data_IF_258265835744
#
_entry.id   IF_258265835744
#
_cell.length_a   1.000
_cell.length_b   1.000
_cell.length_c   1.000
_cell.angle_alpha   90.00
_cell.angle_beta   90.00
_cell.angle_gamma   90.00
#
_symmetry.space_group_name_H-M   'P 1'
#
loop_
_entity.id
_entity.type
_entity.pdbx_description
1 polymer ?
#
# COMPACT_ATOMS: atom_id res chain seq x y z
N UNK A 1 -21.48 1.40 14.52
CA UNK A 1 -21.09 2.22 13.05
C UNK A 1 -20.37 3.38 13.71
N UNK A 2 -19.39 3.84 12.75
CA UNK A 2 -19.02 4.81 13.04
C UNK A 2 -19.08 6.21 13.15
N UNK A 3 -18.96 6.83 14.41
CA UNK A 3 -19.33 8.14 15.20
C UNK A 3 -18.58 9.27 14.43
N UNK A 4 -17.65 9.04 13.90
CA UNK A 4 -16.72 9.92 13.14
C UNK A 4 -15.48 9.43 12.67
N UNK A 5 -14.66 9.89 11.28
CA UNK A 5 -14.00 9.70 10.96
C UNK A 5 -13.43 11.01 10.33
N UNK A 6 -11.51 10.75 10.64
CA UNK A 6 -10.77 12.19 9.85
C UNK A 6 -9.72 11.67 9.49
N UNK A 7 -8.40 12.05 8.75
CA UNK A 7 -7.46 12.11 8.73
C UNK A 7 -6.63 13.57 9.14
N UNK A 8 -5.53 13.95 9.38
CA UNK A 8 -5.28 15.25 9.64
C UNK A 8 -3.58 15.56 9.29
N UNK A 9 -3.73 15.98 8.59
CA UNK A 9 -1.96 16.51 7.86
C UNK A 9 -1.47 17.84 8.35
N UNK A 10 -0.40 17.46 9.24
CA UNK A 10 0.52 18.87 9.41
C UNK A 10 2.01 18.44 9.37
N UNK A 11 2.31 19.49 9.11
CA UNK A 11 3.86 20.06 9.16
C UNK A 11 4.60 19.52 10.86
N UNK A 12 3.66 20.16 11.90
CA UNK A 12 4.10 19.71 13.42
C UNK A 12 3.05 19.70 14.03
N UNK A 13 3.36 19.00 15.29
CA UNK A 13 2.43 17.80 16.17
C UNK A 13 1.12 19.03 16.71
N UNK A 14 1.44 20.50 17.07
CA UNK A 14 0.92 21.36 17.63
C UNK A 14 -0.78 21.62 16.82
N UNK A 15 -0.94 21.80 15.37
CA UNK A 15 -2.43 21.85 15.16
C UNK A 15 -2.64 20.52 15.17
N UNK A 16 -2.07 19.89 15.06
CA UNK A 16 -3.08 18.31 15.35
C UNK A 16 -3.43 18.09 16.46
N UNK A 17 -2.88 18.32 17.87
CA UNK A 17 -2.93 18.44 19.08
C UNK A 17 -4.14 19.45 19.43
N UNK A 18 -4.10 20.55 18.97
CA UNK A 18 -4.98 21.72 19.11
C UNK A 18 -6.66 20.84 18.57
N UNK A 19 -6.80 20.39 16.91
CA UNK A 19 -7.78 19.85 16.42
C UNK A 19 -8.28 18.49 17.43
N UNK A 20 -7.56 17.57 17.93
CA UNK A 20 -7.62 16.54 18.94
C UNK A 20 -8.92 17.13 20.34
N UNK A 21 -7.98 18.13 20.67
CA UNK A 21 -8.34 18.75 22.11
C UNK A 21 -9.27 19.57 21.67
N UNK A 22 -9.85 20.15 20.73
CA UNK A 22 -11.41 20.88 20.41
C UNK A 22 -12.11 19.89 19.80
N UNK A 23 -12.35 18.88 18.77
CA UNK A 23 -13.26 18.49 18.14
C UNK A 23 -13.35 16.61 18.04
N UNK A 24 -12.06 16.63 19.09
CA UNK A 24 -12.07 14.55 19.69
C UNK A 24 -12.40 14.88 21.02
N UNK A 25 -12.43 16.01 21.64
CA UNK A 25 -11.95 15.86 23.50
C UNK A 25 -13.55 15.01 23.94
N UNK A 26 -14.68 15.26 23.52
CA UNK A 26 -16.02 14.57 23.91
C UNK A 26 -15.72 12.95 23.51
N UNK A 27 -14.87 12.44 22.65
CA UNK A 27 -14.79 11.33 22.09
C UNK A 27 -14.06 10.39 23.23
N UNK A 28 -12.63 10.92 23.22
CA UNK A 28 -11.36 10.98 24.09
C UNK A 28 -11.86 10.40 25.51
N UNK A 29 -12.52 11.59 26.17
CA UNK A 29 -13.28 11.25 27.70
C UNK A 29 -14.43 10.09 27.44
N UNK A 30 -14.88 10.19 26.55
CA UNK A 30 -16.54 8.93 26.23
C UNK A 30 -15.88 7.47 26.86
N UNK A 31 -16.57 6.66 27.55
CA UNK A 31 -16.65 5.20 27.83
C UNK A 31 -17.45 4.57 27.13
N UNK A 32 -18.14 5.46 25.81
CA UNK A 32 -19.63 4.90 25.10
C UNK A 32 -18.57 4.28 23.77
N UNK A 33 -17.32 5.11 23.28
CA UNK A 33 -16.69 4.87 22.20
C UNK A 33 -15.24 4.32 22.01
N UNK A 34 -14.63 3.72 21.07
CA UNK A 34 -13.36 3.32 20.99
C UNK A 34 -12.92 4.06 19.93
N UNK A 35 -11.56 4.71 20.35
CA UNK A 35 -11.02 5.59 19.43
C UNK A 35 -9.90 4.03 18.58
N UNK A 36 -9.88 4.40 17.42
CA UNK A 36 -8.52 4.13 16.40
C UNK A 36 -8.01 5.25 15.52
N UNK A 37 -6.35 4.86 16.18
CA UNK A 37 -5.91 5.96 15.53
C UNK A 37 -4.80 5.02 14.49
N UNK A 38 -4.07 6.10 13.48
CA UNK A 38 -2.97 5.93 13.18
C UNK A 38 -2.21 7.13 12.77
N UNK A 39 -0.82 7.10 13.51
CA UNK A 39 0.24 8.19 13.18
C UNK A 39 1.46 8.21 12.23
N UNK A 40 1.25 8.47 11.26
CA UNK A 40 2.54 8.55 10.61
C UNK A 40 3.11 10.06 10.21
N UNK A 41 4.57 9.57 11.03
CA UNK A 41 5.12 10.87 11.71
C UNK A 41 5.82 11.25 10.17
N UNK A 42 6.22 12.64 9.92
CA UNK A 42 7.24 13.01 8.93
C UNK A 42 8.34 12.50 9.78
N UNK A 43 9.44 12.29 8.78
CA UNK A 43 10.89 12.35 9.23
C UNK A 43 11.54 13.42 9.93
N UNK A 44 10.96 14.45 9.53
CA UNK A 44 11.38 15.62 10.54
C UNK A 44 10.91 16.01 11.54
N UNK A 45 9.61 15.30 11.93
CA UNK A 45 9.03 15.63 13.45
C UNK A 45 9.92 15.58 14.10
N UNK A 46 9.76 16.46 15.23
CA UNK A 46 10.61 15.83 16.51
C UNK A 46 10.49 15.18 17.53
N UNK A 47 11.35 14.32 18.38
CA UNK A 47 11.01 12.76 18.72
C UNK A 47 9.57 13.38 20.09
N UNK A 48 10.25 14.99 20.84
CA UNK A 48 9.10 14.97 21.62
C UNK A 48 8.05 15.35 21.37
N UNK A 49 7.36 15.88 19.74
CA UNK A 49 6.61 16.01 18.99
C UNK A 49 5.69 14.91 19.10
N UNK A 50 6.39 14.39 18.36
CA UNK A 50 5.60 12.30 18.25
C UNK A 50 5.43 12.14 19.85
N UNK A 51 5.75 12.52 20.73
CA UNK A 51 5.82 11.71 22.25
C UNK A 51 4.66 12.70 22.52
N UNK A 52 4.37 13.81 22.74
CA UNK A 52 3.09 14.26 22.50
C UNK A 52 2.08 14.40 22.07
N UNK A 53 1.83 14.29 20.75
CA UNK A 53 0.87 13.47 20.15
C UNK A 53 0.50 11.75 20.43
N UNK A 54 1.39 10.71 20.73
CA UNK A 54 1.00 9.92 21.20
C UNK A 54 0.64 9.76 22.80
N UNK A 55 0.96 10.68 23.64
CA UNK A 55 0.18 10.96 25.52
C UNK A 55 -1.16 11.33 24.94
N UNK A 56 -1.85 12.06 24.05
CA UNK A 56 -2.88 12.80 23.66
C UNK A 56 -3.94 11.36 23.33
N UNK A 57 -3.48 10.58 22.82
CA UNK A 57 -4.15 9.10 22.53
C UNK A 57 -4.49 8.40 24.06
N UNK A 58 -3.07 8.48 24.16
CA UNK A 58 -2.68 7.67 26.00
C UNK A 58 -3.46 7.65 26.59
N UNK A 59 -4.44 8.86 27.08
CA UNK A 59 -4.94 9.50 27.94
C UNK A 59 -6.64 9.26 27.49
N UNK A 60 -7.02 8.58 26.71
CA UNK A 60 -8.28 7.78 26.08
C UNK A 60 -8.91 6.46 26.87
N UNK A 61 -10.11 7.12 27.33
CA UNK A 61 -10.76 5.34 28.03
C UNK A 61 -10.59 4.52 27.13
N UNK A 62 -9.92 3.86 25.85
CA UNK A 62 -10.48 3.44 24.55
C UNK A 62 -9.53 3.38 23.57
N UNK A 63 -8.57 3.67 23.31
CA UNK A 63 -8.14 3.92 22.37
C UNK A 63 -6.98 2.62 21.92
N UNK A 64 -7.00 2.18 20.45
CA UNK A 64 -5.86 1.36 19.75
C UNK A 64 -5.11 1.91 18.71
N UNK A 65 -4.14 2.08 18.36
CA UNK A 65 -4.12 2.82 17.55
C UNK A 65 -2.05 1.95 16.82
N UNK A 66 -1.48 2.99 16.04
CA UNK A 66 -0.45 2.16 15.48
C UNK A 66 0.56 3.69 15.06
N UNK A 67 1.78 3.37 15.19
CA UNK A 67 2.75 4.15 14.49
C UNK A 67 2.84 3.54 13.00
N UNK A 68 2.77 4.44 12.31
CA UNK A 68 2.55 3.98 10.46
C UNK A 68 3.47 4.64 10.15
N UNK A 69 4.13 3.97 8.85
CA UNK A 69 4.94 4.62 7.79
C UNK A 69 4.79 6.14 7.02
N UNK A 70 5.50 6.77 7.15
CA UNK A 70 5.37 8.06 6.25
C UNK A 70 4.71 8.12 5.45
N UNK A 71 3.69 9.22 5.41
CA UNK A 71 2.77 9.59 4.24
C UNK A 71 3.53 10.59 3.39
N UNK A 72 4.05 10.67 2.48
CA UNK A 72 4.64 11.67 1.43
C UNK A 72 3.29 12.23 1.21
N UNK A 73 3.14 13.64 0.87
CA UNK A 73 1.83 14.77 0.11
C UNK A 73 2.76 15.31 -1.19
N UNK A 74 2.57 14.60 -1.84
CA UNK A 74 2.73 15.08 -3.70
C UNK A 74 1.85 16.32 -3.30
N UNK A 75 2.59 18.00 -3.64
CA UNK A 75 1.92 18.84 -3.92
C UNK A 75 1.88 19.42 -5.53
N UNK A 76 0.75 20.34 -5.73
CA UNK A 76 0.31 20.09 -7.42
C UNK A 76 1.61 21.63 -7.52
N UNK A 77 2.78 20.88 -8.44
CA UNK A 77 4.34 21.43 -8.67
C UNK A 77 5.58 20.40 -8.41
N UNK A 78 5.29 19.17 -7.89
CA UNK A 78 6.15 18.26 -7.90
C UNK A 78 6.90 18.12 -7.05
N UNK A 79 6.58 19.09 -5.78
CA UNK A 79 7.85 19.02 -4.46
C UNK A 79 6.79 18.47 -3.39
N UNK A 80 7.70 17.07 -2.99
CA UNK A 80 7.01 16.41 -2.02
C UNK A 80 7.37 16.87 -0.58
N UNK A 81 6.42 17.11 0.02
CA UNK A 81 6.64 17.56 1.49
C UNK A 81 6.39 16.46 2.34
N UNK A 82 6.79 16.44 3.36
CA UNK A 82 6.85 15.39 4.57
C UNK A 82 5.70 15.78 5.36
N UNK A 83 4.81 15.12 5.67
CA UNK A 83 3.58 16.00 6.68
C UNK A 83 3.62 14.82 7.69
N UNK A 84 3.48 15.14 8.78
CA UNK A 84 2.71 13.96 9.92
C UNK A 84 1.03 13.96 9.71
N UNK A 85 0.79 13.03 9.20
CA UNK A 85 -0.28 12.43 9.18
C UNK A 85 -1.17 11.72 10.74
N UNK A 86 -2.28 12.09 11.00
CA UNK A 86 -3.01 11.50 12.05
C UNK A 86 -4.26 11.36 11.97
N UNK A 87 -4.50 10.17 11.49
CA UNK A 87 -6.34 9.35 11.56
C UNK A 87 -6.76 8.84 12.44
N UNK A 88 -8.04 9.35 12.54
CA UNK A 88 -8.70 8.98 13.93
C UNK A 88 -10.28 8.38 13.58
N UNK A 89 -10.34 7.27 13.86
CA UNK A 89 -11.27 6.52 13.70
C UNK A 89 -12.63 6.76 15.39
N UNK A 90 -13.50 7.08 15.23
CA UNK A 90 -14.28 6.62 16.42
C UNK A 90 -15.70 5.66 16.59
N UNK A 91 -15.81 4.70 16.92
CA UNK A 91 -16.40 3.56 17.03
C UNK A 91 -17.50 3.26 18.48
N UNK A 92 -18.73 3.14 18.13
CA UNK A 92 -19.79 2.86 19.13
C UNK A 92 -18.68 1.30 20.10
N UNK A 93 -18.50 1.36 20.82
CA UNK A 93 -18.23 -0.15 21.79
C UNK A 93 -19.63 -0.67 21.27
N UNK A 94 -20.65 -0.16 21.44
CA UNK A 94 -21.65 -1.31 21.25
C UNK A 94 -21.87 -2.08 19.83
N UNK A 95 -21.26 -1.34 18.78
CA UNK A 95 -21.19 -2.00 17.31
C UNK A 95 -19.74 -2.38 17.37
N UNK A 96 -19.21 -2.64 18.39
CA UNK A 96 -17.47 -2.51 17.57
C UNK A 96 -16.62 -3.20 19.01
N UNK A 97 -16.27 -4.24 19.08
CA UNK A 97 -15.40 -5.24 19.55
C UNK A 97 -13.74 -5.06 19.25
N UNK A 98 -13.10 -4.24 19.98
CA UNK A 98 -11.65 -3.41 19.90
C UNK A 98 -10.68 -5.19 20.60
N UNK A 99 -10.06 -5.93 19.74
CA UNK A 99 -9.06 -6.86 20.03
C UNK A 99 -7.72 -6.75 19.54
N UNK A 100 -6.95 -7.16 20.31
CA UNK A 100 -4.94 -7.16 20.11
C UNK A 100 -4.68 -8.53 19.78
N UNK A 101 -4.38 -8.64 18.76
CA UNK A 101 -3.51 -9.99 18.42
C UNK A 101 -2.05 -9.91 18.90
N UNK A 102 -1.19 -10.76 19.94
CA UNK A 102 -0.18 -10.91 20.19
C UNK A 102 0.37 -12.17 19.44
N UNK A 103 -0.18 -12.53 17.91
CA UNK A 103 0.44 -13.50 17.10
C UNK A 103 1.82 -12.83 16.75
N UNK A 104 2.90 -13.38 16.98
CA UNK A 104 4.18 -13.14 16.34
C UNK A 104 4.17 -13.41 14.78
N UNK A 105 4.06 -12.21 14.03
CA UNK A 105 3.88 -12.00 12.44
C UNK A 105 5.25 -13.67 12.20
N UNK A 106 4.75 -14.14 10.78
CA UNK A 106 5.55 -15.52 10.57
C UNK A 106 6.95 -15.43 10.33
N UNK A 107 7.90 -15.72 10.72
CA UNK A 107 8.99 -16.01 10.25
C UNK A 107 8.89 -15.55 8.56
N UNK A 108 9.85 -15.13 7.54
CA UNK A 108 9.79 -15.06 6.31
C UNK A 108 10.21 -16.65 6.28
N UNK A 109 9.50 -17.19 4.96
CA UNK A 109 9.71 -19.09 4.78
C UNK A 109 11.04 -18.36 4.35
N UNK A 110 11.83 -19.23 4.46
CA UNK A 110 13.64 -19.41 3.78
C UNK A 110 13.15 -20.59 2.96
N UNK A 111 13.09 -20.01 2.07
CA UNK A 111 12.93 -21.20 0.41
C UNK A 111 14.84 -21.37 0.23
N UNK A 112 15.34 -23.05 0.48
CA UNK A 112 16.73 -22.94 0.24
C UNK A 112 17.37 -22.02 -0.63
N UNK A 113 18.71 -21.60 -0.17
CA UNK A 113 19.58 -20.63 -0.85
C UNK A 113 19.68 -20.56 -2.36
N UNK A 114 19.07 -20.26 -2.95
CA UNK A 114 19.43 -19.71 -4.28
C UNK A 114 20.49 -18.50 -4.07
N UNK A 115 21.14 -18.56 -4.69
CA UNK A 115 22.86 -17.03 -4.22
C UNK A 115 22.27 -15.77 -4.31
N UNK A 116 21.48 -15.74 -3.08
CA UNK A 116 21.31 -14.57 -2.95
C UNK A 116 22.70 -13.82 -2.45
N UNK A 117 23.83 -13.56 -3.25
CA UNK A 117 24.89 -12.81 -2.72
C UNK A 117 24.39 -11.83 -2.01
N UNK A 118 24.46 -11.52 -0.89
CA UNK A 118 23.92 -10.50 0.11
C UNK A 118 25.45 -9.90 0.56
N UNK A 119 25.62 -9.02 -0.14
CA UNK A 119 26.85 -7.96 0.36
C UNK A 119 25.98 -7.24 1.02
N UNK A 120 26.99 -7.20 2.47
CA UNK A 120 26.72 -6.59 3.58
C UNK A 120 27.31 -5.59 2.96
N UNK A 121 26.86 -4.03 3.46
CA UNK A 121 27.10 -2.96 3.33
C UNK A 121 27.89 -2.16 2.43
N UNK A 122 26.53 -1.47 1.55
CA UNK A 122 27.76 -0.50 0.92
C UNK A 122 26.92 0.50 0.44
N UNK A 123 26.39 1.74 1.18
CA UNK A 123 25.82 2.56 1.22
C UNK A 123 26.42 3.59 -0.53
N UNK A 124 25.36 3.67 -1.24
CA UNK A 124 25.40 4.28 -2.51
C UNK A 124 24.54 5.66 -2.77
N UNK A 125 25.27 6.79 -2.21
CA UNK A 125 24.78 7.87 -2.73
C UNK A 125 24.24 8.27 -3.61
N UNK A 126 23.01 7.89 -4.36
CA UNK A 126 22.38 8.29 -5.90
C UNK A 126 21.51 9.58 -5.81
N UNK A 127 22.24 10.33 -7.13
CA UNK A 127 21.67 11.87 -7.43
C UNK A 127 20.58 11.32 -7.79
N UNK A 128 19.57 12.44 -7.19
CA UNK A 128 18.19 13.00 -7.89
C UNK A 128 18.20 12.98 -9.39
N UNK A 129 17.58 12.26 -10.63
CA UNK A 129 17.33 12.67 -11.41
C UNK A 129 15.40 13.51 -11.53
N UNK A 130 15.56 14.59 -12.07
CA UNK A 130 14.29 15.41 -11.87
C UNK A 130 13.51 14.94 -12.97
N UNK A 131 12.21 14.28 -12.88
CA UNK A 131 10.92 14.43 -13.35
C UNK A 131 9.26 14.78 -13.18
N UNK A 132 9.25 15.90 -13.48
CA UNK A 132 8.11 16.41 -13.39
C UNK A 132 6.74 15.66 -14.65
N UNK A 133 6.08 15.26 -13.87
CA UNK A 133 4.34 15.38 -14.65
C UNK A 133 3.60 14.55 -13.94
N UNK A 134 2.48 14.88 -13.59
CA UNK A 134 1.44 14.52 -12.84
C UNK A 134 0.68 13.11 -13.29
N UNK A 135 0.76 12.26 -13.03
CA UNK A 135 0.28 10.59 -13.19
C UNK A 135 -0.42 9.97 -12.86
N UNK A 136 -1.96 10.20 -13.63
CA UNK A 136 -3.25 9.29 -13.04
C UNK A 136 -2.92 7.94 -13.10
N UNK A 137 -3.45 7.05 -11.91
CA UNK A 137 -3.30 5.56 -12.01
C UNK A 137 -3.55 4.74 -12.72
N UNK A 138 -4.42 5.02 -13.29
CA UNK A 138 -5.15 4.22 -14.08
C UNK A 138 -4.42 4.16 -15.58
N UNK A 139 -3.77 5.12 -15.53
CA UNK A 139 -2.99 5.92 -16.55
C UNK A 139 -1.70 5.35 -16.24
N UNK A 140 -1.18 5.25 -15.07
CA UNK A 140 0.27 4.69 -14.88
C UNK A 140 0.55 3.62 -15.28
N UNK A 141 -0.40 3.04 -15.17
CA UNK A 141 -0.50 0.83 -15.68
C UNK A 141 -0.85 0.83 -16.99
N UNK A 142 -1.14 1.63 -17.67
CA UNK A 142 -2.01 1.78 -18.77
C UNK A 142 -1.07 2.74 -19.77
N UNK A 143 -0.37 3.79 -19.73
CA UNK A 143 0.42 4.66 -20.68
C UNK A 143 1.89 4.64 -20.48
N UNK A 144 2.19 3.68 -19.22
CA UNK A 144 3.45 2.77 -19.33
C UNK A 144 3.36 1.46 -20.20
N UNK A 145 2.33 1.68 -20.51
CA UNK A 145 1.79 0.40 -21.83
C UNK A 145 2.68 0.99 -23.09
N UNK A 146 3.87 1.82 -22.95
CA UNK A 146 5.43 2.34 -23.88
C UNK A 146 6.11 1.44 -23.84
N UNK A 147 6.08 0.59 -22.10
CA UNK A 147 6.98 -0.89 -22.02
C UNK A 147 5.95 -1.88 -22.91
N UNK A 148 6.11 -2.69 -23.50
CA UNK A 148 5.04 -3.44 -24.15
C UNK A 148 4.97 -4.28 -23.55
N UNK A 149 3.19 -4.31 -23.83
CA UNK A 149 2.41 -5.11 -22.85
C UNK A 149 2.56 -6.19 -22.98
N UNK A 150 3.10 -7.07 -21.70
CA UNK A 150 3.52 -9.17 -21.72
C UNK A 150 2.16 -9.61 -22.28
N UNK A 151 2.08 -10.36 -23.52
CA UNK A 151 1.01 -10.94 -24.30
C UNK A 151 -0.40 -10.56 -22.73
N UNK A 152 -1.14 -10.36 -23.74
CA UNK A 152 -2.69 -9.82 -22.99
C UNK A 152 -3.53 -11.38 -22.65
N UNK A 153 -3.52 -11.43 -21.55
CA UNK A 153 -4.11 -12.41 -20.33
C UNK A 153 -3.51 -13.77 -20.54
N UNK A 154 -3.41 -14.23 -19.40
CA UNK A 154 -2.66 -15.60 -19.31
C UNK A 154 -4.02 -16.17 -19.10
N UNK A 155 -4.44 -16.88 -19.53
CA UNK A 155 -5.56 -18.21 -18.76
C UNK A 155 -4.80 -19.19 -18.81
N UNK A 156 -5.17 -20.87 -18.09
CA UNK A 156 -5.18 -22.02 -18.56
C UNK A 156 -3.55 -22.33 -17.27
N UNK A 157 -4.07 -21.71 -15.82
CA UNK A 157 -3.03 -21.84 -14.92
C UNK A 157 -2.89 -23.28 -14.29
N UNK A 158 -1.71 -23.87 -14.29
CA UNK A 158 -1.40 -24.77 -12.80
C UNK A 158 -0.61 -24.89 -11.50
N UNK A 159 -1.04 -25.10 -10.68
CA UNK A 159 -0.55 -23.86 -9.33
C UNK A 159 -0.56 -25.08 -8.17
N UNK A 160 0.41 -25.04 -7.77
CA UNK A 160 0.75 -25.76 -6.24
C UNK A 160 1.15 -24.95 -5.17
N UNK A 161 0.47 -24.83 -4.05
CA UNK A 161 0.94 -24.31 -3.34
C UNK A 161 0.55 -22.73 -3.60
N UNK A 162 1.98 -21.95 -3.45
CA UNK A 162 2.18 -20.58 -3.98
C UNK A 162 2.92 -20.79 -5.19
N UNK A 163 3.51 -21.82 -6.08
CA UNK A 163 3.69 -22.00 -7.13
C UNK A 163 2.97 -21.91 -8.65
N UNK A 164 2.86 -21.39 -9.62
CA UNK A 164 2.59 -21.22 -10.79
C UNK A 164 3.87 -22.39 -11.36
N UNK A 165 2.99 -23.25 -12.32
CA UNK A 165 3.77 -24.23 -13.29
C UNK A 165 3.80 -24.35 -14.57
N UNK A 166 2.53 -23.61 -14.56
CA UNK A 166 2.48 -23.22 -16.12
C UNK A 166 1.31 -21.80 -16.37
N UNK A 167 1.60 -21.36 -17.53
CA UNK A 167 0.35 -20.37 -17.76
C UNK A 167 0.39 -20.40 -19.45
N UNK A 168 -0.74 -20.58 -19.80
CA UNK A 168 -1.05 -21.04 -21.12
C UNK A 168 -0.27 -22.29 -21.55
N UNK A 169 -0.40 -23.06 -20.85
CA UNK A 169 0.65 -24.36 -21.16
C UNK A 169 2.23 -24.27 -21.78
N UNK A 170 2.42 -22.57 -21.20
CA UNK A 170 4.10 -21.94 -21.11
C UNK A 170 4.35 -22.43 -20.23
N UNK A 171 5.97 -22.29 -20.11
CA UNK A 171 6.87 -22.08 -19.35
C UNK A 171 6.99 -20.48 -18.74
N UNK A 172 6.21 -20.59 -17.58
CA UNK A 172 6.18 -18.78 -16.88
C UNK A 172 7.46 -18.44 -16.56
N UNK A 173 8.38 -19.42 -16.45
CA UNK A 173 9.81 -18.43 -15.73
C UNK A 173 10.13 -18.38 -17.68
N UNK A 174 10.54 -18.90 -18.50
CA UNK A 174 10.90 -18.21 -19.46
C UNK A 174 10.08 -16.95 -20.37
N UNK A 175 8.57 -16.74 -19.87
CA UNK A 175 7.83 -15.77 -20.22
C UNK A 175 8.01 -14.53 -19.42
N UNK A 176 8.52 -15.01 -18.26
CA UNK A 176 9.54 -13.80 -17.50
C UNK A 176 10.56 -13.11 -18.01
N UNK A 177 11.33 -14.42 -18.00
CA UNK A 177 12.84 -14.04 -18.79
C UNK A 177 12.75 -12.93 -20.13
N UNK A 178 11.67 -13.87 -21.04
CA UNK A 178 11.51 -13.09 -22.56
C UNK A 178 11.15 -11.65 -22.23
N UNK A 179 10.20 -11.20 -21.17
CA UNK A 179 9.81 -10.37 -20.59
C UNK A 179 10.32 -9.03 -19.98
N UNK A 180 11.44 -9.60 -18.95
CA UNK A 180 13.05 -9.21 -18.82
C UNK A 180 13.88 -8.34 -19.79
N UNK A 181 14.38 -9.63 -20.47
CA UNK A 181 15.03 -9.10 -21.93
C UNK A 181 14.65 -8.09 -22.61
N UNK A 182 13.30 -8.40 -23.13
CA UNK A 182 12.48 -7.27 -23.90
C UNK A 182 12.76 -5.87 -23.40
N UNK A 183 12.37 -5.68 -22.15
CA UNK A 183 12.29 -4.53 -21.54
C UNK A 183 13.34 -3.88 -20.87
N UNK A 184 15.19 -4.85 -21.37
CA UNK A 184 16.09 -4.14 -21.62
C UNK A 184 16.60 -4.29 -22.85
N UNK A 185 16.34 -4.89 -23.76
CA UNK A 185 16.59 -4.19 -25.07
C UNK A 185 16.39 -2.96 -25.40
N UNK A 186 15.63 -2.44 -24.31
CA UNK A 186 15.43 -0.98 -24.94
C UNK A 186 16.08 -0.02 -24.15
N UNK A 187 16.73 -0.44 -23.16
CA UNK A 187 17.81 0.37 -22.42
C UNK A 187 19.19 -0.31 -21.94
N UNK A 188 20.06 -0.11 -23.00
CA UNK A 188 21.15 -0.56 -23.24
C UNK A 188 22.43 -0.13 -21.76
N UNK A 189 21.85 0.71 -21.07
CA UNK A 189 22.92 1.15 -20.25
C UNK A 189 21.70 1.62 -18.66
N UNK A 190 21.41 0.94 -18.59
CA UNK A 190 20.30 0.81 -17.20
C UNK A 190 21.12 0.13 -15.67
N UNK A 191 21.51 0.33 -14.75
CA UNK A 191 21.78 -0.15 -13.58
C UNK A 191 21.31 -1.45 -13.21
N UNK A 192 22.49 -2.69 -12.98
CA UNK A 192 22.09 -4.02 -12.85
C UNK A 192 21.02 -4.26 -12.55
N UNK A 193 20.53 -5.60 -12.20
CA UNK A 193 19.43 -6.22 -12.10
C UNK A 193 19.00 -6.62 -11.04
N UNK A 194 19.80 -6.22 -9.65
CA UNK A 194 19.75 -6.97 -8.74
C UNK A 194 18.24 -6.51 -7.53
N UNK A 195 17.67 -5.26 -7.87
CA UNK A 195 16.73 -4.66 -7.27
C UNK A 195 15.24 -4.94 -7.85
N UNK A 196 15.32 -4.91 -8.99
CA UNK A 196 14.07 -5.24 -9.95
C UNK A 196 13.57 -6.10 -9.21
N UNK A 197 11.71 -5.35 -8.60
CA UNK A 197 10.65 -6.06 -8.76
C UNK A 197 9.95 -6.69 -9.91
N UNK A 198 9.18 -7.91 -9.69
CA UNK A 198 7.99 -8.26 -10.55
C UNK A 198 6.99 -8.72 -9.77
N UNK A 199 5.88 -8.41 -10.77
CA UNK A 199 4.65 -9.03 -9.76
C UNK A 199 3.37 -9.86 -10.49
N UNK A 200 2.73 -10.25 -10.27
CA UNK A 200 1.78 -10.98 -10.89
C UNK A 200 0.17 -10.56 -10.64
N UNK A 201 -0.64 -9.66 -11.11
CA UNK A 201 -1.37 -8.99 -11.11
C UNK A 201 -2.37 -9.69 -11.69
N UNK A 202 -3.60 -10.37 -10.78
CA UNK A 202 -4.84 -11.18 -11.11
C UNK A 202 -5.82 -10.15 -11.31
N UNK A 203 -7.07 -10.60 -12.53
CA UNK A 203 -7.87 -9.66 -13.17
C UNK A 203 -9.17 -10.09 -12.69
N UNK A 204 -10.06 -9.39 -12.54
CA UNK A 204 -11.76 -9.76 -12.63
C UNK A 204 -12.43 -8.71 -13.03
N UNK A 205 -13.09 -9.19 -13.85
CA UNK A 205 -13.76 -8.27 -15.11
C UNK A 205 -13.04 -6.96 -15.36
N UNK A 206 -12.13 -7.49 -15.99
CA UNK A 206 -10.54 -6.66 -16.58
C UNK A 206 -10.19 -5.13 -15.54
N UNK A 207 -10.67 -5.41 -14.17
CA UNK A 207 -10.29 -5.01 -13.03
C UNK A 207 -8.70 -5.64 -12.33
N UNK A 208 -7.86 -4.94 -12.02
CA UNK A 208 -6.92 -5.64 -11.35
C UNK A 208 -7.45 -5.86 -9.47
N UNK A 209 -7.40 -7.00 -9.42
CA UNK A 209 -8.22 -7.39 -8.38
C UNK A 209 -7.17 -7.66 -7.51
N UNK A 210 -5.91 -8.43 -7.12
CA UNK A 210 -4.89 -8.94 -6.24
C UNK A 210 -3.25 -8.69 -7.23
N UNK A 211 -2.53 -8.30 -6.42
CA UNK A 211 -1.00 -8.76 -6.65
C UNK A 211 -0.39 -9.29 -6.14
N UNK A 212 0.85 -9.78 -6.35
CA UNK A 212 1.54 -10.81 -5.84
C UNK A 212 2.72 -10.49 -6.64
N UNK A 213 3.78 -10.32 -5.53
CA UNK A 213 5.36 -10.13 -5.49
C UNK A 213 6.01 -11.53 -6.24
N UNK A 214 6.60 -11.65 -7.29
CA UNK A 214 7.51 -12.89 -7.76
C UNK A 214 8.53 -12.93 -6.94
N UNK A 215 8.48 -13.81 -6.21
CA UNK A 215 10.00 -13.99 -5.08
C UNK A 215 10.87 -14.75 -6.06
N UNK A 216 11.00 -15.62 -6.83
CA UNK A 216 11.67 -16.23 -7.50
C UNK A 216 10.95 -16.98 -8.90
N UNK A 217 12.15 -17.27 -10.11
CA UNK A 217 11.68 -18.36 -11.07
C UNK A 217 12.71 -19.20 -11.70
N UNK A 218 12.76 -20.83 -11.72
CA UNK A 218 13.40 -21.19 -12.01
C UNK A 218 13.09 -21.80 -13.57
N UNK A 219 13.68 -21.28 -14.40
CA UNK A 219 13.97 -21.43 -16.06
C UNK A 219 13.56 -23.20 -16.21
N UNK A 220 14.48 -23.94 -15.26
CA UNK A 220 14.62 -25.40 -15.80
C UNK A 220 13.59 -26.15 -15.36
N UNK A 221 13.03 -25.65 -14.38
CA UNK A 221 12.19 -25.83 -13.60
C UNK A 221 10.81 -25.77 -14.43
N UNK A 222 10.63 -24.44 -14.70
CA UNK A 222 9.50 -23.78 -14.95
C UNK A 222 8.69 -23.35 -14.46
N UNK A 223 8.74 -23.24 -13.23
CA UNK A 223 8.10 -22.87 -12.00
C UNK A 223 8.12 -20.92 -11.25
N UNK A 224 7.43 -20.29 -11.26
CA UNK A 224 7.17 -18.88 -10.90
C UNK A 224 6.87 -18.89 -9.36
N UNK A 225 7.62 -18.51 -8.01
CA UNK A 225 7.01 -18.71 -6.74
C UNK A 225 6.57 -17.42 -6.49
N UNK A 226 5.87 -16.82 -5.92
CA UNK A 226 5.22 -15.69 -5.53
C UNK A 226 4.85 -15.73 -4.06
N UNK A 227 4.90 -14.82 -4.00
CA UNK A 227 5.24 -14.06 -2.49
C UNK A 227 3.16 -14.21 -1.36
N UNK A 228 2.86 -14.83 -0.37
CA UNK A 228 1.88 -15.43 -0.16
C UNK A 228 1.76 -16.69 0.09
N UNK A 229 0.84 -17.27 0.56
CA UNK A 229 0.05 -19.37 0.74
C UNK A 229 0.00 -19.44 -0.43
N UNK A 230 -0.74 -18.75 -0.99
CA UNK A 230 -1.15 -19.49 -2.43
C UNK A 230 -0.85 -18.61 -3.49
N UNK A 231 -0.96 -19.30 -4.80
CA UNK A 231 -1.02 -18.75 -6.70
C UNK A 231 -2.47 -18.60 -6.00
N UNK A 232 -2.68 -17.30 -7.27
CA UNK A 232 -4.14 -17.63 -8.07
C UNK A 232 -5.00 -18.56 -8.34
N UNK A 233 -6.29 -18.57 -8.24
CA UNK A 233 -7.11 -19.44 -8.42
C UNK A 233 -6.61 -19.89 -9.94
N UNK A 234 -7.05 -21.22 -10.38
CA UNK A 234 -7.03 -22.21 -11.56
C UNK A 234 -8.30 -21.69 -12.29
N UNK A 235 -7.71 -20.81 -13.49
CA UNK A 235 -8.39 -20.17 -14.71
C UNK A 235 -8.67 -18.59 -14.40
N UNK A 236 -7.99 -17.99 -13.37
CA UNK A 236 -7.82 -16.90 -13.48
C UNK A 236 -7.03 -15.87 -14.27
N UNK A 237 -7.22 -14.90 -15.02
CA UNK A 237 -6.49 -14.00 -15.92
C UNK A 237 -5.44 -13.21 -15.14
N UNK A 238 -4.18 -13.78 -15.63
CA UNK A 238 -3.44 -12.95 -14.64
C UNK A 238 -2.29 -12.13 -15.80
N UNK A 239 -1.59 -10.75 -15.26
CA UNK A 239 -0.76 -10.50 -16.77
C UNK A 239 0.49 -10.21 -14.86
N UNK A 240 2.00 -10.30 -15.74
CA UNK A 240 3.16 -9.62 -15.33
C UNK A 240 2.89 -8.45 -15.57
N UNK A 241 3.52 -7.51 -14.06
CA UNK A 241 4.26 -6.10 -14.06
C UNK A 241 5.50 -5.95 -13.68
N UNK A 242 5.82 -5.02 -13.86
CA UNK A 242 7.43 -4.37 -13.72
C UNK A 242 6.88 -3.05 -12.39
N UNK A 243 7.68 -2.93 -11.69
CA UNK A 243 7.61 -1.59 -10.65
C UNK A 243 9.20 -1.48 -11.28
N UNK A 244 9.92 -0.22 -11.54
CA UNK A 244 10.68 0.91 -11.47
C UNK A 244 11.22 0.86 -10.37
N UNK A 245 12.54 0.81 -9.62
CA UNK A 245 12.86 0.95 -8.40
C UNK A 245 12.75 2.86 -7.92
N UNK A 246 13.18 3.15 -9.14
CA UNK A 246 12.86 4.87 -9.06
C UNK A 246 11.88 5.70 -9.53
N UNK A 247 10.58 4.48 -10.14
CA UNK A 247 9.47 5.16 -10.12
C UNK A 247 8.82 5.83 -8.92
N UNK A 248 8.50 7.47 -8.95
CA UNK A 248 7.67 7.70 -8.11
C UNK A 248 6.25 7.40 -7.82
N UNK A 249 5.76 6.32 -6.42
CA UNK A 249 4.19 5.76 -6.50
C UNK A 249 3.42 7.24 -6.29
N UNK A 250 2.71 7.69 -6.48
CA UNK A 250 1.46 8.54 -6.67
C UNK A 250 0.23 8.09 -6.30
N UNK A 251 -0.43 8.18 -5.24
CA UNK A 251 -1.58 8.01 -4.82
C UNK A 251 -2.63 9.12 -4.79
N UNK A 252 -3.48 8.55 -5.44
CA UNK A 252 -4.50 9.82 -5.56
C UNK A 252 -5.72 9.10 -4.55
N UNK A 253 -6.07 9.73 -4.19
CA UNK A 253 -7.31 9.72 -3.31
C UNK A 253 -8.11 9.69 -4.13
N UNK A 254 -9.34 8.77 -4.20
CA UNK A 254 -10.35 8.21 -5.37
C UNK A 254 -11.53 9.68 -5.32
N UNK A 255 -10.87 10.52 -5.85
CA UNK A 255 -12.01 11.53 -6.61
C UNK A 255 -13.25 10.97 -7.57
N UNK A 256 -13.52 9.82 -6.82
CA UNK A 256 -14.96 9.26 -7.82
C UNK A 256 -15.75 10.33 -7.78
N UNK A 257 -16.17 11.47 -8.61
CA UNK A 257 -16.92 12.17 -8.56
C UNK A 257 -18.53 12.13 -8.48
N UNK A 258 -18.61 10.92 -7.83
CA UNK A 258 -20.08 10.47 -7.20
C UNK A 258 -20.38 10.52 -5.84
N UNK A 259 -21.26 11.31 -5.52
CA UNK A 259 -21.90 11.94 -4.03
C UNK A 259 -20.93 11.45 -2.95
N UNK A 260 -20.06 11.62 -2.85
CA UNK A 260 -19.19 11.62 -1.72
C UNK A 260 -19.02 12.18 -0.47
N UNK A 261 -20.38 12.54 0.00
CA UNK A 261 -20.89 13.49 1.00
C UNK A 261 -21.14 12.15 1.99
N UNK A 262 -21.44 11.19 1.93
CA UNK A 262 -21.99 10.13 3.16
C UNK A 262 -20.67 9.14 3.56
N UNK A 263 -20.40 8.14 2.74
CA UNK A 263 -19.58 7.06 2.71
C UNK A 263 -18.57 7.53 3.50
N UNK A 264 -18.03 6.55 4.60
CA UNK A 264 -16.76 6.45 5.10
C UNK A 264 -16.02 5.90 4.79
N UNK A 265 -15.06 5.93 4.54
CA UNK A 265 -13.53 4.96 3.79
C UNK A 265 -12.39 4.69 4.89
N UNK A 266 -11.67 3.35 5.24
CA UNK A 266 -10.72 3.09 5.68
C UNK A 266 -9.90 2.87 4.26
N UNK A 267 -8.61 3.75 4.40
CA UNK A 267 -7.21 2.86 3.05
C UNK A 267 -6.39 3.00 4.18
N UNK A 268 -5.91 1.51 3.42
CA UNK A 268 -4.70 0.81 3.88
C UNK A 268 -3.78 0.97 2.82
N UNK A 269 -1.95 1.46 2.79
CA UNK A 269 -1.72 2.02 1.85
C UNK A 269 -0.12 1.43 2.25
N UNK A 270 0.36 0.35 1.24
CA UNK A 270 1.94 0.11 1.38
C UNK A 270 2.53 0.61 0.63
N UNK A 271 3.82 1.54 1.99
CA UNK A 271 4.54 2.56 1.30
C UNK A 271 5.58 1.98 1.23
N UNK A 272 6.48 2.90 -0.36
CA UNK A 272 7.84 2.57 -0.12
C UNK A 272 8.60 3.99 0.63
N UNK A 273 9.73 4.04 0.85
CA UNK A 273 10.50 5.55 0.84
C UNK A 273 9.82 6.85 -0.37
N UNK A 274 9.30 6.29 -1.68
CA UNK A 274 9.43 6.90 -2.51
C UNK A 274 7.65 7.32 -2.70
N UNK A 275 6.85 6.93 -2.04
CA UNK A 275 5.60 6.56 -1.99
C UNK A 275 4.85 8.40 -1.18
N UNK A 276 4.38 9.11 -2.19
CA UNK A 276 3.44 9.96 -2.80
C UNK A 276 2.10 9.76 -2.48
N UNK A 277 1.87 10.69 -1.47
CA UNK A 277 0.02 10.77 -1.75
C UNK A 277 -0.45 12.14 -1.89
N UNK A 278 -1.18 12.31 -2.92
CA UNK A 278 -2.03 13.54 -3.33
C UNK A 278 -3.53 13.44 -2.93
N UNK A 279 -3.64 14.38 -1.57
CA UNK A 279 -4.78 14.96 -0.92
C UNK A 279 -5.94 15.44 -2.07
N UNK A 280 -7.12 15.24 -1.97
CA UNK A 280 -8.18 15.98 -3.07
C UNK A 280 -7.88 17.09 -2.71
N UNK A 281 -7.19 17.84 -1.80
CA UNK A 281 -7.14 19.30 -1.45
C UNK A 281 -6.39 20.59 -2.08
N UNK A 282 -7.08 21.25 -3.10
CA UNK A 282 -5.65 22.14 -3.91
C UNK A 282 -5.38 23.26 -2.38
N UNK A 283 -5.05 23.34 -1.72
CA UNK A 283 -4.50 24.53 -0.79
C UNK A 283 -3.30 24.23 -0.71
N UNK A 284 -2.18 24.62 -1.18
CA UNK A 284 -0.80 24.60 -1.25
C UNK A 284 -0.12 25.34 0.44
N UNK A 285 -0.76 26.80 0.68
CA UNK A 285 -0.33 27.02 1.64
C UNK A 285 -1.26 26.58 3.07
N UNK A 286 -1.94 25.60 2.77
CA UNK A 286 -2.52 25.31 3.88
C UNK A 286 -1.53 24.68 4.98
N UNK A 287 -1.56 25.14 6.75
CA UNK A 287 -0.95 24.62 7.44
C UNK A 287 -1.33 23.46 8.17
N UNK A 288 -2.37 23.27 7.86
CA UNK A 288 -3.24 22.15 8.23
C UNK A 288 -4.34 21.37 7.22
N UNK A 289 -4.02 20.36 6.58
CA UNK A 289 -5.46 19.67 5.56
C UNK A 289 -6.34 18.50 7.10
N UNK A 290 -7.47 18.52 6.58
CA UNK A 290 -8.36 17.51 7.20
C UNK A 290 -9.29 16.91 6.30
N UNK A 291 -9.07 15.98 6.25
CA UNK A 291 -9.71 14.88 5.46
C UNK A 291 -11.14 13.92 6.36
N UNK A 292 -11.95 14.37 6.15
CA UNK A 292 -13.08 14.07 6.92
C UNK A 292 -13.87 12.83 6.06
N UNK A 293 -14.69 12.00 6.84
CA UNK A 293 -14.96 10.51 6.44
C UNK A 293 -13.41 9.48 5.88
N UNK A 294 -12.34 9.63 5.90
CA UNK A 294 -11.30 9.19 5.83
C UNK A 294 -10.45 8.97 6.33
N UNK A 295 -9.71 7.58 6.48
CA UNK A 295 -8.78 7.46 7.47
C UNK A 295 -7.41 6.44 6.52
N UNK A 296 -6.21 7.03 6.70
CA UNK A 296 -5.38 6.86 6.11
C UNK A 296 -4.31 5.76 7.28
N UNK A 297 -4.01 4.79 6.94
CA UNK A 297 -2.89 4.17 7.37
C UNK A 297 -1.90 3.36 6.42
N UNK A 298 -0.57 4.10 6.30
CA UNK A 298 0.81 3.88 5.94
C UNK A 298 1.11 1.98 6.52
N UNK A 299 2.12 0.88 5.76
CA UNK A 299 2.62 0.22 5.95
C UNK A 299 3.62 0.06 5.10
N UNK A 300 4.67 -0.22 5.79
CA UNK A 300 6.05 -0.64 5.12
C UNK A 300 5.95 -2.17 4.43
N UNK A 301 5.11 -2.73 6.01
CA UNK A 301 5.32 -4.31 6.04
C UNK A 301 3.82 -4.72 4.76
N UNK A 302 3.04 -3.97 4.55
CA UNK A 302 1.97 -4.20 4.11
C UNK A 302 0.72 -4.52 5.11
N UNK A 303 -0.52 -4.89 3.82
CA UNK A 303 -1.52 -4.96 4.84
C UNK A 303 -2.31 -6.71 4.15
N UNK A 304 -2.50 -7.76 5.19
CA UNK A 304 -3.31 -8.51 5.48
C UNK A 304 -4.86 -8.51 5.08
N UNK A 305 -5.82 -9.20 3.78
CA UNK A 305 -7.33 -9.11 4.00
C UNK A 305 -8.03 -10.47 3.87
N UNK A 306 -8.81 -10.22 4.71
CA UNK A 306 -9.87 -11.16 4.97
C UNK A 306 -11.06 -10.22 5.07
N UNK A 307 -12.10 -11.27 3.90
CA UNK A 307 -13.11 -11.20 3.58
C UNK A 307 -14.34 -12.32 3.36
N UNK A 308 -15.38 -11.89 4.07
CA UNK A 308 -16.56 -12.75 4.08
C UNK A 308 -17.24 -12.12 2.50
N UNK A 309 -17.27 -13.04 1.63
CA UNK A 309 -18.08 -12.93 0.45
C UNK A 309 -19.27 -12.97 1.07
N UNK A 310 -20.41 -12.30 -0.05
CA UNK A 310 -21.71 -12.26 -0.01
C UNK A 310 -22.54 -13.92 -0.26
N UNK A 311 -21.79 -14.60 -0.73
CA UNK A 311 -22.08 -16.03 -0.22
C UNK A 311 -22.10 -16.64 1.48
N UNK A 312 -21.42 -16.14 2.32
CA UNK A 312 -21.24 -16.35 3.31
C UNK A 312 -19.83 -17.59 3.52
N UNK A 313 -18.90 -17.83 2.73
CA UNK A 313 -18.04 -18.06 2.48
C UNK A 313 -16.68 -17.75 2.78
N UNK A 314 -15.66 -17.71 3.60
CA UNK A 314 -14.50 -16.90 3.65
C UNK A 314 -13.50 -16.78 2.89
N UNK A 315 -13.33 -15.98 2.29
CA UNK A 315 -12.35 -15.30 1.13
C UNK A 315 -11.15 -15.62 1.92
N UNK A 316 -9.99 -16.20 1.30
CA UNK A 316 -8.68 -16.98 1.72
C UNK A 316 -7.88 -15.74 1.97
N UNK A 317 -7.48 -15.54 3.08
CA UNK A 317 -6.79 -14.19 3.26
C UNK A 317 -5.52 -14.15 2.10
N UNK A 318 -5.58 -12.63 2.28
CA UNK A 318 -4.21 -12.58 1.07
C UNK A 318 -3.57 -11.36 1.58
N UNK A 319 -2.51 -11.64 1.37
CA UNK A 319 -1.12 -10.23 2.06
C UNK A 319 -0.67 -9.78 0.55
N UNK A 320 -0.63 -8.19 0.74
CA UNK A 320 0.15 -7.22 -0.13
C UNK A 320 1.13 -6.61 0.15
N UNK A 321 2.18 -6.73 0.16
CA UNK A 321 3.46 -6.13 0.26
C UNK A 321 4.32 -5.28 -0.92
N UNK A 322 3.28 -5.14 -2.45
CA UNK A 322 3.60 -3.86 -3.29
C UNK A 322 3.51 -2.97 -2.97
N UNK A 323 4.29 -2.24 -3.09
CA UNK A 323 3.99 -0.74 -3.07
C UNK A 323 3.39 0.18 -3.84
N UNK A 324 2.74 0.87 -3.13
CA UNK A 324 2.18 1.71 -3.78
C UNK A 324 0.27 0.93 -3.82
N UNK A 325 0.65 -0.27 -3.52
CA UNK A 325 -0.66 -1.51 -3.22
C UNK A 325 -2.03 -0.73 -1.81
N UNK A 326 -2.65 -0.58 -2.42
CA UNK A 326 -3.79 0.42 -1.77
C UNK A 326 -5.48 -1.10 -1.15
N UNK A 327 -5.72 -0.88 -0.45
CA UNK A 327 -7.17 -1.47 0.54
C UNK A 327 -7.99 -0.44 0.43
N UNK A 328 -9.10 -0.26 0.35
CA UNK A 328 -10.01 0.53 0.86
C UNK A 328 -11.20 -0.22 1.15
N UNK A 329 -11.84 0.11 2.71
CA UNK A 329 -13.21 -0.50 2.85
C UNK A 329 -13.89 0.89 2.77
N UNK A 330 -15.41 0.39 2.43
CA UNK A 330 -16.37 1.68 2.64
C UNK A 330 -17.66 1.04 3.05
N UNK A 331 -18.03 2.33 3.63
CA UNK A 331 -19.59 2.05 4.39
C UNK A 331 -20.12 3.01 4.15
N UNK A 332 -21.43 3.10 4.04
CA UNK A 332 -22.49 4.11 4.43
C UNK A 332 -23.03 4.58 6.01
#
# INVERSE_FOLDING_TARGET
MTAYVETIFCKTARPILQHLAGSLEPFLKSKSHSLLFSLSPALSLPPRELSDLVSAFSGASSAIGCLSSPVLLSQAGGHSTAYTACSVAVFDRQTATVFHSSIPGREEVQVGRWHAYRKRGQEESGGRSSFNERVDWKNVWQQNASVPALPPGLDGMRTEGNLIHSLNDLNPSRLLLAAIEKIRGTQINGPRPKDEKFYIGVHQEHKLHKVYTILSGDPSRGSIALEGESAPEIGSTVQIYYLPLDAPLSITADSDGSDASTSTTIELLTTASTTEFVPATNSEDAAIIVQRNIFYAGSDNGFLVNRRLSSGEIEKSWKSTVPGGRMTLRWD
#
